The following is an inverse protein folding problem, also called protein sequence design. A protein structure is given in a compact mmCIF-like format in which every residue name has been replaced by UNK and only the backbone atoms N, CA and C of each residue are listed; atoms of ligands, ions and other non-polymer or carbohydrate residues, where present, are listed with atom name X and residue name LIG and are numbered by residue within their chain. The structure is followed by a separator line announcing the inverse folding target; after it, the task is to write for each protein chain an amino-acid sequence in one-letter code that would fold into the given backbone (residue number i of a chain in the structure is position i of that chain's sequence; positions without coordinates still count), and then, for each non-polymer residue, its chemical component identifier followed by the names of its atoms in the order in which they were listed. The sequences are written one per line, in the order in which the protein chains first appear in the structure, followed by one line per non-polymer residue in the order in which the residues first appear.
data_IF_333703445174
#
_entry.id   IF_333703445174
#
_cell.length_a   1.000
_cell.length_b   1.000
_cell.length_c   1.000
_cell.angle_alpha   90.00
_cell.angle_beta   90.00
_cell.angle_gamma   90.00
#
_symmetry.space_group_name_H-M   'P 1'
#
loop_
_entity.id
_entity.type
_entity.pdbx_description
1 polymer ?
#
# COMPACT_ATOMS: atom_id res chain seq x y z
N UNK A 1 17.93 -13.92 -2.00
CA UNK A 1 19.15 -13.35 -2.61
C UNK A 1 19.00 -11.79 -3.16
N UNK A 2 19.29 -10.56 -1.81
CA UNK A 2 19.03 -9.39 -2.15
C UNK A 2 19.72 -8.70 -3.78
N UNK A 3 19.02 -8.78 -4.62
CA UNK A 3 19.80 -8.42 -5.68
C UNK A 3 19.24 -6.97 -5.85
N UNK A 4 20.68 -6.15 -5.65
CA UNK A 4 20.92 -4.95 -6.04
C UNK A 4 19.88 -3.43 -5.07
N UNK A 5 19.91 -3.12 -3.77
CA UNK A 5 19.40 -2.47 -2.82
C UNK A 5 17.91 -1.70 -2.95
N UNK A 6 17.35 -2.98 -3.84
CA UNK A 6 16.44 -2.87 -3.38
C UNK A 6 15.18 -3.78 -2.76
N UNK A 7 14.09 -3.41 -1.82
CA UNK A 7 13.02 -4.48 -1.32
C UNK A 7 11.68 -4.31 -1.70
N UNK A 8 11.27 -5.54 -1.90
CA UNK A 8 9.49 -5.41 -2.34
C UNK A 8 8.70 -6.19 -1.27
N UNK A 9 7.80 -5.99 -0.24
CA UNK A 9 7.09 -6.18 -0.08
C UNK A 9 5.49 -6.29 -0.32
N UNK A 10 4.85 -7.77 -0.07
CA UNK A 10 4.04 -8.27 -0.64
C UNK A 10 2.56 -8.24 1.34
N UNK A 11 1.67 -7.62 0.88
CA UNK A 11 0.73 -7.94 1.74
C UNK A 11 -0.75 -8.08 1.36
N UNK A 12 -1.78 -8.87 1.82
CA UNK A 12 -3.14 -9.10 1.01
C UNK A 12 -3.67 -8.15 1.43
N UNK A 13 -4.64 -7.83 1.03
CA UNK A 13 -5.66 -7.35 1.10
C UNK A 13 -6.45 -7.83 1.94
N UNK A 14 -7.58 -7.03 2.99
CA UNK A 14 -8.91 -7.47 3.05
C UNK A 14 -9.83 -8.29 2.33
N UNK A 15 -10.24 -9.70 2.63
CA UNK A 15 -11.22 -10.11 1.72
C UNK A 15 -12.91 -10.45 2.17
N UNK A 16 -14.12 -10.60 1.41
CA UNK A 16 -14.88 -11.19 1.41
C UNK A 16 -15.27 -12.26 0.85
N UNK A 17 -16.70 -12.60 0.70
CA UNK A 17 -17.17 -13.83 -0.38
C UNK A 17 -17.47 -12.62 -2.03
N UNK A 18 -17.30 -11.22 -1.86
CA UNK A 18 -17.30 -11.04 -3.60
C UNK A 18 -16.34 -10.38 -3.90
N UNK A 19 -14.95 -10.14 -3.17
CA UNK A 19 -13.75 -9.94 -3.46
C UNK A 19 -13.09 -9.59 -2.73
N UNK A 20 -12.11 -8.61 -3.19
CA UNK A 20 -11.00 -7.63 -2.19
C UNK A 20 -11.60 -6.73 -1.78
N UNK A 21 -10.98 -5.50 -0.68
CA UNK A 21 -11.19 -5.01 0.03
C UNK A 21 -10.64 -3.63 0.14
N UNK A 22 -10.77 -2.74 -0.54
CA UNK A 22 -9.64 -1.80 -0.04
C UNK A 22 -10.06 -0.47 0.75
N UNK A 23 -9.49 -0.69 2.22
CA UNK A 23 -9.79 -0.64 3.04
C UNK A 23 -8.63 0.78 3.68
N UNK A 24 -9.06 1.88 3.50
CA UNK A 24 -8.49 3.10 3.82
C UNK A 24 -7.61 2.82 4.99
N UNK A 25 -8.10 2.73 5.91
CA UNK A 25 -7.28 2.44 7.78
C UNK A 25 -6.88 1.10 7.46
N UNK A 26 -7.22 -0.12 7.07
CA UNK A 26 -6.02 -1.40 6.65
C UNK A 26 -5.31 -0.82 6.08
N UNK A 27 -5.21 -0.12 4.50
CA UNK A 27 -3.96 -0.07 4.25
C UNK A 27 -3.06 0.64 4.61
N UNK A 28 -3.09 1.88 5.65
CA UNK A 28 -2.66 3.03 6.65
C UNK A 28 -1.61 1.45 7.00
N UNK A 29 -2.78 0.93 8.19
CA UNK A 29 -2.18 0.07 9.41
C UNK A 29 -0.65 -1.07 8.95
N UNK A 30 -1.15 -1.27 7.07
CA UNK A 30 -0.53 -2.61 6.54
C UNK A 30 0.90 -2.03 6.47
N UNK A 31 0.69 -0.57 5.75
CA UNK A 31 1.71 -0.06 5.05
C UNK A 31 2.93 0.45 6.08
N UNK A 32 2.51 0.97 7.18
CA UNK A 32 3.16 1.06 8.58
C UNK A 32 3.75 0.02 8.98
N UNK A 33 2.93 -1.16 8.92
CA UNK A 33 3.32 -2.15 9.28
C UNK A 33 4.41 -3.05 8.61
N UNK A 34 4.84 -2.58 7.49
CA UNK A 34 5.67 -3.27 6.69
C UNK A 34 7.05 -2.40 6.60
N UNK A 35 6.34 -0.75 6.69
CA UNK A 35 7.73 0.25 6.94
C UNK A 35 8.49 0.05 8.00
N UNK A 36 7.80 -0.17 8.79
CA UNK A 36 8.20 -0.67 10.52
C UNK A 36 9.36 -2.02 10.19
N UNK A 37 8.84 -2.85 9.70
CA UNK A 37 9.57 -4.20 9.59
C UNK A 37 10.30 -3.87 8.90
N UNK A 38 10.72 -3.31 7.63
CA UNK A 38 12.24 -3.15 6.77
C UNK A 38 12.94 -2.00 8.01
N UNK A 39 12.31 -0.84 8.88
CA UNK A 39 13.29 -0.34 9.64
C UNK A 39 13.78 -0.80 10.84
N UNK A 40 12.85 -1.71 11.38
CA UNK A 40 13.50 -2.25 12.32
C UNK A 40 14.75 -3.39 12.06
N UNK A 41 14.75 -4.12 11.24
CA UNK A 41 15.55 -5.15 10.56
C UNK A 41 17.12 -4.31 10.20
N UNK A 42 16.80 -3.33 9.36
CA UNK A 42 17.75 -2.45 9.24
C UNK A 42 18.42 -3.44 7.79
N UNK A 43 17.59 -3.60 6.88
CA UNK A 43 17.46 -5.02 5.85
C UNK A 43 17.93 -4.02 4.52
N UNK A 44 17.91 -2.61 4.59
CA UNK A 44 18.91 -1.61 3.45
C UNK A 44 19.68 -1.12 3.60
N UNK A 45 20.61 -1.02 3.34
CA UNK A 45 21.52 -0.06 3.68
C UNK A 45 21.68 1.16 2.57
N UNK A 46 21.41 2.31 3.57
CA UNK A 46 21.27 3.33 3.40
C UNK A 46 20.89 4.82 3.73
N UNK A 47 20.74 6.04 3.52
CA UNK A 47 20.42 7.41 4.68
C UNK A 47 19.32 7.34 4.18
N UNK A 48 19.05 7.18 3.01
CA UNK A 48 17.64 7.36 1.77
C UNK A 48 17.00 6.95 0.86
N UNK A 49 15.41 6.59 0.64
CA UNK A 49 15.10 5.32 0.26
C UNK A 49 13.88 6.28 -0.73
N UNK A 50 13.77 5.63 -1.90
CA UNK A 50 12.41 5.66 -2.94
C UNK A 50 11.41 5.05 -2.49
N UNK A 51 10.18 5.60 -2.27
CA UNK A 51 9.51 4.29 -2.13
C UNK A 51 8.20 4.30 -2.96
N UNK A 52 7.63 3.46 -3.28
CA UNK A 52 6.75 3.29 -4.29
C UNK A 52 5.58 1.84 -3.55
N UNK A 53 3.90 2.25 -3.62
CA UNK A 53 3.53 1.39 -2.97
C UNK A 53 2.06 1.11 -4.59
N UNK A 54 1.54 0.20 -4.63
CA UNK A 54 0.79 -0.78 -5.57
C UNK A 54 -0.26 -1.75 -5.26
N UNK A 55 -1.24 -1.62 -5.99
CA UNK A 55 -2.24 -2.71 -6.31
C UNK A 55 -2.11 -3.83 -7.22
N UNK A 56 -1.34 -5.10 -7.10
CA UNK A 56 -1.15 -6.02 -7.97
C UNK A 56 -1.56 -7.45 -7.41
N UNK A 57 -1.90 -7.98 -8.83
CA UNK A 57 -2.42 -9.43 -8.55
C UNK A 57 -3.95 -9.14 -9.63
N UNK A 58 -4.39 -10.73 -9.95
CA UNK A 58 -5.64 -10.47 -11.12
C UNK A 58 -6.62 -10.69 -10.01
N UNK A 59 -6.77 -9.02 -9.69
CA UNK A 59 -8.13 -8.42 -8.77
C UNK A 59 -9.27 -8.26 -9.56
N UNK A 60 -10.26 -9.63 -10.09
CA UNK A 60 -11.38 -9.58 -10.81
C UNK A 60 -12.71 -8.61 -10.14
N UNK A 61 -12.34 -8.70 -8.68
CA UNK A 61 -13.07 -7.68 -7.90
C UNK A 61 -12.40 -6.58 -6.95
N UNK A 62 -12.63 -5.33 -7.17
CA UNK A 62 -11.93 -5.11 -5.68
C UNK A 62 -12.62 -3.46 -5.58
N UNK A 63 -13.17 -3.57 -4.48
CA UNK A 63 -13.83 -2.76 -3.46
C UNK A 63 -13.64 -1.82 -2.96
N UNK A 64 -13.65 -0.49 -2.82
CA UNK A 64 -13.33 0.35 -1.45
C UNK A 64 -14.62 0.36 -0.56
N UNK A 65 -13.72 0.13 0.74
CA UNK A 65 -14.75 0.09 1.96
C UNK A 65 -14.25 -0.26 3.26
N UNK A 66 -14.90 -0.37 4.22
CA UNK A 66 -14.62 -0.88 5.25
C UNK A 66 -14.71 -2.62 5.35
N UNK A 67 -13.60 -2.92 5.35
CA UNK A 67 -13.53 -4.14 6.18
C UNK A 67 -14.39 -4.79 7.28
N UNK A 68 -14.25 -3.82 8.50
CA UNK A 68 -14.68 -4.93 9.20
C UNK A 68 -16.21 -4.37 9.22
N UNK A 69 -17.50 -5.39 9.43
CA UNK A 69 -18.60 -5.42 10.40
C UNK A 69 -19.84 -4.97 9.53
N UNK A 70 -19.56 -3.66 8.70
CA UNK A 70 -20.08 -2.78 8.42
C UNK A 70 -20.98 -3.33 6.95
N UNK A 71 -22.21 -3.44 6.11
CA UNK A 71 -22.65 -3.17 5.37
C UNK A 71 -21.43 -1.82 4.01
N UNK A 72 -21.41 -2.50 3.23
CA UNK A 72 -20.50 -1.83 1.88
C UNK A 72 -21.12 -0.56 1.75
N UNK A 73 -20.49 0.29 1.77
CA UNK A 73 -21.35 1.80 1.42
C UNK A 73 -20.70 2.52 0.07
N UNK A 74 -19.90 1.33 -0.58
CA UNK A 74 -19.98 1.61 -1.89
C UNK A 74 -19.32 -0.14 -3.09
N UNK A 75 -19.07 -0.16 -3.92
CA UNK A 75 -18.56 -1.27 -4.41
C UNK A 75 -18.55 -0.39 -5.68
N UNK A 76 -17.19 -0.50 -6.42
CA UNK A 76 -16.88 -0.03 -7.30
C UNK A 76 -16.17 -2.03 -8.28
N UNK A 77 -16.78 -2.06 -9.53
CA UNK A 77 -16.06 -3.40 -9.70
C UNK A 77 -14.89 -2.53 -10.62
N UNK A 78 -13.54 -2.80 -10.10
CA UNK A 78 -12.42 -2.73 -10.47
C UNK A 78 -12.26 -3.61 -11.69
N UNK A 79 -11.92 -3.13 -13.32
CA UNK A 79 -11.65 -4.26 -14.04
C UNK A 79 -10.56 -3.50 -15.00
N UNK A 80 -9.56 -2.73 -14.14
CA UNK A 80 -8.45 -1.60 -14.63
C UNK A 80 -7.11 -3.12 -15.26
N UNK A 81 -7.33 -2.52 -16.81
CA UNK A 81 -5.88 -3.78 -17.64
C UNK A 81 -4.53 -2.83 -16.65
N UNK A 82 -4.87 -1.70 -16.17
CA UNK A 82 -3.62 -0.71 -15.38
C UNK A 82 -3.25 -0.86 -14.34
N UNK A 83 -2.18 -1.60 -13.70
CA UNK A 83 -2.08 -1.63 -12.24
C UNK A 83 -1.73 -0.29 -11.41
N UNK A 84 -2.84 0.08 -10.24
CA UNK A 84 -2.56 1.17 -9.39
C UNK A 84 -0.87 1.07 -9.33
N UNK A 85 -0.16 2.18 -9.19
CA UNK A 85 0.75 2.24 -8.44
C UNK A 85 1.38 4.02 -7.78
N UNK A 86 1.55 3.81 -7.28
CA UNK A 86 1.65 5.04 -6.32
C UNK A 86 3.08 5.24 -6.59
N UNK A 87 4.01 6.22 -6.52
CA UNK A 87 5.63 6.47 -6.41
C UNK A 87 5.38 7.47 -5.96
N UNK A 88 6.28 7.43 -4.66
CA UNK A 88 6.67 8.59 -4.01
C UNK A 88 7.85 9.16 -5.06
N UNK A 89 7.75 11.03 -5.11
CA UNK A 89 8.57 11.63 -5.91
C UNK A 89 9.97 12.18 -5.03
N UNK A 90 9.53 11.97 -3.51
CA UNK A 90 10.93 12.48 -2.63
C UNK A 90 11.29 10.72 -2.36
N UNK A 91 12.39 11.09 -1.79
CA UNK A 91 13.04 9.94 -0.97
C UNK A 91 12.92 10.86 0.27
N UNK A 92 12.69 9.25 1.23
CA UNK A 92 12.18 9.39 2.63
C UNK A 92 13.75 9.40 3.35
N UNK A 93 13.72 9.44 4.57
CA UNK A 93 15.30 9.12 5.61
C UNK A 93 14.46 7.76 5.93
N UNK A 94 15.80 6.94 6.57
CA UNK A 94 15.76 6.03 7.63
C UNK A 94 14.99 6.31 8.71
N UNK A 95 15.44 7.40 9.13
CA UNK A 95 14.71 7.70 10.44
C UNK A 95 12.54 7.70 10.25
N UNK A 96 12.58 8.28 9.05
CA UNK A 96 11.20 8.66 8.64
C UNK A 96 10.76 6.98 8.13
N UNK A 97 11.40 6.41 7.85
CA UNK A 97 11.32 4.64 7.63
C UNK A 97 10.61 4.02 9.13
N UNK A 98 11.26 4.44 10.17
CA UNK A 98 11.02 4.03 11.09
C UNK A 98 10.54 4.68 12.42
N UNK A 99 10.78 5.99 12.81
CA UNK A 99 9.73 6.86 13.63
C UNK A 99 8.32 7.82 13.22
N UNK A 100 8.34 7.99 11.72
CA UNK A 100 7.83 8.39 10.71
C UNK A 100 6.95 7.47 10.17
N UNK A 101 6.83 6.38 10.23
CA UNK A 101 6.20 4.94 9.50
C UNK A 101 4.83 5.46 9.57
N UNK A 102 3.80 6.06 10.12
CA UNK A 102 2.51 6.35 10.20
C UNK A 102 2.07 7.42 9.08
N UNK A 103 2.67 8.55 9.30
CA UNK A 103 2.92 9.85 7.96
C UNK A 103 3.37 9.11 6.57
N UNK A 104 4.24 8.57 6.52
CA UNK A 104 4.55 7.90 5.29
C UNK A 104 3.72 6.92 4.51
N UNK A 105 3.29 6.13 5.46
CA UNK A 105 2.20 5.32 5.18
C UNK A 105 0.80 6.34 4.62
N UNK A 106 0.31 7.24 5.13
CA UNK A 106 -0.95 7.75 4.67
C UNK A 106 -0.55 8.63 4.12
N UNK A 107 0.57 8.84 3.69
CA UNK A 107 0.99 9.54 2.11
C UNK A 107 0.79 8.75 0.78
N UNK A 108 1.56 7.54 1.02
CA UNK A 108 1.49 6.09 0.48
C UNK A 108 0.18 5.91 -0.33
N UNK A 109 -1.35 5.13 1.09
CA UNK A 109 -2.19 5.11 1.24
C UNK A 109 -3.08 5.97 -0.16
N UNK A 110 -2.88 7.17 0.48
CA UNK A 110 -3.52 8.40 -0.03
C UNK A 110 -3.21 8.52 -1.63
N UNK A 111 -1.99 8.28 -2.15
CA UNK A 111 -1.25 8.27 -3.75
C UNK A 111 -2.46 6.94 -4.37
N UNK A 112 -2.42 5.97 -3.68
CA UNK A 112 -2.36 4.65 -4.38
C UNK A 112 -4.58 4.76 -4.10
N UNK A 113 -5.08 5.29 -3.50
CA UNK A 113 -6.11 5.26 -3.52
C UNK A 113 -6.73 6.62 -4.56
N UNK A 114 -5.99 7.66 -4.41
CA UNK A 114 -6.35 8.50 -5.91
C UNK A 114 -6.07 7.79 -7.06
N UNK A 115 -4.83 7.31 -7.41
CA UNK A 115 -4.62 6.40 -8.65
C UNK A 115 -5.54 5.30 -9.02
N UNK A 116 -6.00 4.50 -7.89
CA UNK A 116 -7.46 3.74 -7.63
C UNK A 116 -8.46 4.52 -8.27
N UNK A 117 -8.77 5.71 -7.46
CA UNK A 117 -10.09 6.37 -8.34
C UNK A 117 -9.76 6.99 -9.60
N UNK A 118 -9.04 7.49 -10.16
CA UNK A 118 -8.81 7.94 -11.33
C UNK A 118 -8.30 6.64 -12.16
N UNK A 119 -8.73 5.07 -12.26
CA UNK A 119 -8.34 4.30 -12.98
C UNK A 119 -9.96 3.35 -12.98
N UNK A 120 -10.62 3.88 -12.20
CA UNK A 120 -12.18 3.27 -12.09
C UNK A 120 -13.07 3.97 -12.64
#
# INVERSE_FOLDING_TARGET
MFARGQLSLWSSLPRDQLGSILDDHDLVQTLTANLSTVGARHVLPGERFGLAAGLSGALTVLSRGKATGISRTSASLFLSPRPVRAILDESVTAAAFNLGAVEVAQHLATMVIKDFEASS
#
